data_IF_347844274191
#
_entry.id   IF_347844274191
#
_cell.length_a   1.000
_cell.length_b   1.000
_cell.length_c   1.000
_cell.angle_alpha   90.00
_cell.angle_beta   90.00
_cell.angle_gamma   90.00
#
_symmetry.space_group_name_H-M   'P 1'
#
loop_
_entity.id
_entity.type
_entity.pdbx_description
1 polymer ?
#
# COMPACT_ATOMS: atom_id res chain seq x y z
N UNK A 1 10.79 18.78 -27.71
CA UNK A 1 9.54 17.62 -27.81
C UNK A 1 9.63 17.12 -26.68
N UNK A 2 8.12 16.51 -25.35
CA UNK A 2 8.43 16.15 -24.05
C UNK A 2 7.85 14.97 -24.65
N UNK A 3 8.88 13.77 -24.27
CA UNK A 3 8.54 12.27 -24.25
C UNK A 3 7.44 11.65 -23.34
N UNK A 4 6.28 11.85 -24.12
CA UNK A 4 5.43 10.54 -22.82
C UNK A 4 5.75 9.64 -22.79
N UNK A 5 6.07 9.45 -21.39
CA UNK A 5 6.28 8.19 -21.00
C UNK A 5 4.88 7.67 -20.52
N UNK A 6 5.00 6.60 -21.38
CA UNK A 6 3.45 5.49 -21.19
C UNK A 6 3.99 4.58 -20.67
N UNK A 7 3.32 4.35 -19.33
CA UNK A 7 3.63 3.24 -18.50
C UNK A 7 2.12 2.29 -18.97
N UNK A 8 2.88 0.89 -19.04
CA UNK A 8 2.07 -0.23 -19.29
C UNK A 8 1.73 -0.90 -17.88
N UNK A 9 0.61 -1.33 -17.17
CA UNK A 9 0.48 -1.64 -16.43
C UNK A 9 0.21 -3.12 -16.35
N UNK A 10 0.86 -3.59 -16.08
CA UNK A 10 0.47 -5.22 -16.30
C UNK A 10 -1.12 -5.86 -16.21
N UNK A 11 -1.29 -6.90 -17.05
CA UNK A 11 -3.13 -7.03 -16.88
C UNK A 11 -3.14 -7.86 -16.23
N UNK A 12 -2.52 -8.68 -15.62
CA UNK A 12 -3.02 -9.21 -14.26
C UNK A 12 -2.80 -8.65 -12.69
N UNK A 13 -2.29 -7.28 -12.27
CA UNK A 13 -2.15 -6.33 -11.31
C UNK A 13 -3.31 -5.74 -10.58
N UNK A 14 -4.36 -6.36 -10.10
CA UNK A 14 -5.47 -5.73 -9.45
C UNK A 14 -5.21 -4.63 -8.99
N UNK A 15 -6.27 -3.63 -8.90
CA UNK A 15 -5.95 -2.23 -8.57
C UNK A 15 -5.07 -2.45 -6.83
N UNK A 16 -4.73 -1.65 -5.98
CA UNK A 16 -4.44 -2.00 -4.36
C UNK A 16 -5.60 -1.38 -3.93
N UNK A 17 -5.89 -1.65 -3.07
CA UNK A 17 -6.85 -1.79 -1.84
C UNK A 17 -6.73 -0.64 -0.86
N UNK A 18 -5.17 -0.19 -0.99
CA UNK A 18 -4.81 1.58 -0.06
C UNK A 18 -4.42 2.01 -1.52
N UNK A 19 -4.07 3.11 0.00
CA UNK A 19 -3.63 4.70 -1.30
C UNK A 19 -2.06 5.37 -0.27
N UNK A 20 -1.49 5.71 -1.04
CA UNK A 20 -0.75 6.21 -0.32
C UNK A 20 -0.86 7.84 0.31
N UNK A 21 -0.52 7.73 1.60
CA UNK A 21 -1.05 9.23 2.53
C UNK A 21 -2.84 8.47 3.19
N UNK A 22 -2.94 7.01 3.14
CA UNK A 22 -3.82 7.32 3.88
C UNK A 22 -2.98 6.52 5.16
N UNK A 23 -4.01 6.60 6.49
CA UNK A 23 -3.89 6.32 7.76
C UNK A 23 -4.35 5.29 8.00
N UNK A 24 -3.37 4.45 8.20
CA UNK A 24 -3.90 3.00 9.21
C UNK A 24 -3.38 2.93 10.81
N UNK A 25 -4.03 1.66 11.69
CA UNK A 25 -4.10 1.67 12.69
C UNK A 25 -2.57 1.31 12.93
N UNK A 26 -1.93 0.70 12.07
CA UNK A 26 -0.73 0.58 12.46
C UNK A 26 0.78 1.88 11.82
N UNK A 27 -0.35 3.20 11.55
CA UNK A 27 0.68 4.16 10.84
C UNK A 27 0.36 4.96 9.45
N UNK A 28 1.28 5.45 8.78
CA UNK A 28 0.74 6.29 7.58
C UNK A 28 0.94 5.32 6.41
N UNK A 29 0.47 5.18 5.03
CA UNK A 29 1.13 3.89 4.11
C UNK A 29 1.97 5.13 3.39
N UNK A 30 3.39 5.04 2.73
CA UNK A 30 4.13 5.88 2.15
C UNK A 30 4.73 4.84 1.17
N UNK A 31 4.57 3.98 0.96
CA UNK A 31 4.40 2.97 -0.13
C UNK A 31 3.20 2.04 -0.70
N UNK A 32 3.47 1.54 -1.99
CA UNK A 32 2.78 0.39 -2.87
C UNK A 32 3.61 -0.12 -3.01
N UNK A 33 3.80 -1.59 -3.42
CA UNK A 33 4.84 -2.59 -4.38
C UNK A 33 3.76 -3.73 -4.50
N UNK A 34 3.77 -3.77 -5.92
CA UNK A 34 3.38 -5.59 -6.66
C UNK A 34 4.44 -6.17 -6.06
N UNK A 35 4.19 -7.47 -5.53
CA UNK A 35 5.55 -8.63 -5.38
C UNK A 35 4.74 -9.53 -6.01
N UNK A 36 5.62 -9.92 -6.88
CA UNK A 36 5.42 -11.25 -7.89
C UNK A 36 5.99 -12.10 -6.87
N UNK A 37 5.50 -13.93 -7.14
CA UNK A 37 5.77 -14.53 -6.24
C UNK A 37 7.27 -15.30 -6.84
N UNK A 38 8.25 -15.14 -6.13
CA UNK A 38 9.65 -15.81 -7.06
C UNK A 38 9.65 -17.16 -6.74
N UNK A 39 8.86 -17.69 -5.75
CA UNK A 39 8.70 -19.28 -5.54
C UNK A 39 7.76 -20.20 -6.50
N UNK A 40 8.42 -20.94 -7.75
CA UNK A 40 8.29 -21.32 -9.15
C UNK A 40 7.06 -22.88 -8.81
N UNK A 41 6.43 -23.04 -7.78
CA UNK A 41 5.45 -24.04 -7.45
C UNK A 41 4.44 -24.13 -6.93
N UNK A 42 3.63 -22.44 -6.96
CA UNK A 42 2.42 -22.61 -6.19
C UNK A 42 1.88 -21.99 -7.65
N UNK A 43 0.24 -22.64 -8.20
CA UNK A 43 -0.32 -22.59 -9.26
C UNK A 43 -0.99 -20.94 -8.86
N UNK A 44 -1.14 -20.49 -8.23
CA UNK A 44 -1.37 -18.77 -7.79
C UNK A 44 -0.76 -17.85 -8.19
N UNK A 45 -1.25 -18.02 -9.59
CA UNK A 45 -0.62 -16.77 -10.14
C UNK A 45 -1.02 -15.10 -9.91
N UNK A 46 -1.52 -15.06 -9.06
CA UNK A 46 -1.98 -13.20 -8.52
C UNK A 46 -0.70 -12.94 -7.73
N UNK A 47 0.24 -11.95 -8.28
CA UNK A 47 1.25 -11.58 -7.35
C UNK A 47 0.29 -10.38 -6.06
N UNK A 48 0.87 -10.06 -4.93
CA UNK A 48 -0.02 -9.57 -3.71
C UNK A 48 0.59 -8.04 -3.75
N UNK A 49 -0.53 -7.00 -3.55
CA UNK A 49 -0.13 -5.77 -3.18
C UNK A 49 0.54 -5.93 -1.49
N UNK A 50 2.00 -5.11 -1.10
CA UNK A 50 1.86 -4.94 -0.10
C UNK A 50 2.38 -3.66 0.05
N UNK A 51 2.25 -3.00 1.60
CA UNK A 51 2.20 -1.31 1.36
C UNK A 51 3.14 -1.49 2.62
N UNK A 52 4.07 -0.31 2.79
CA UNK A 52 5.42 0.36 3.13
C UNK A 52 4.34 1.54 4.44
N UNK A 53 4.63 0.73 5.51
CA UNK A 53 3.93 1.79 6.22
C UNK A 53 4.93 2.59 7.25
N UNK A 54 4.97 3.88 7.40
CA UNK A 54 5.92 4.62 8.78
C UNK A 54 5.19 4.44 9.97
N UNK A 55 5.41 3.51 10.82
CA UNK A 55 5.17 3.43 12.34
C UNK A 55 5.30 4.55 13.10
N UNK A 56 6.47 4.75 12.84
CA UNK A 56 6.66 5.77 13.75
C UNK A 56 8.01 7.32 13.26
N UNK A 57 7.32 7.96 13.43
CA UNK A 57 8.20 9.25 12.61
C UNK A 57 9.43 10.09 12.91
N UNK A 58 9.25 9.48 14.36
CA UNK A 58 10.89 9.63 15.15
C UNK A 58 11.88 9.10 14.62
N UNK A 59 11.35 8.00 14.27
CA UNK A 59 12.48 6.63 14.11
C UNK A 59 12.82 6.47 12.67
N UNK A 60 12.10 7.21 11.99
CA UNK A 60 11.46 6.99 10.46
C UNK A 60 10.96 5.30 9.94
N UNK A 61 10.79 4.25 11.28
CA UNK A 61 10.90 3.02 11.08
C UNK A 61 9.34 2.48 10.34
N UNK A 62 9.72 2.21 9.43
CA UNK A 62 8.96 1.59 7.93
C UNK A 62 8.68 0.56 8.39
N UNK A 63 7.82 -0.46 8.10
CA UNK A 63 6.76 -1.62 8.40
C UNK A 63 6.73 -1.78 6.51
N UNK A 64 6.64 -3.47 6.28
CA UNK A 64 6.20 -4.00 4.90
C UNK A 64 4.91 -4.96 5.36
N UNK A 65 4.16 -4.45 4.89
CA UNK A 65 2.51 -5.29 5.38
C UNK A 65 1.55 -5.81 4.38
N UNK A 66 1.35 -6.75 4.38
CA UNK A 66 0.71 -7.79 3.16
C UNK A 66 -1.14 -6.73 3.18
N UNK A 67 -1.38 -6.90 2.02
CA UNK A 67 -2.62 -6.10 1.56
C UNK A 67 -3.77 -6.94 2.62
N UNK A 68 -3.72 -7.92 3.39
CA UNK A 68 -4.93 -8.77 4.11
C UNK A 68 -4.30 -8.36 5.42
N UNK A 69 -3.00 -7.77 6.10
CA UNK A 69 -2.18 -7.54 7.02
C UNK A 69 -2.74 -5.79 7.59
N UNK A 70 -3.09 -5.11 6.75
CA UNK A 70 -3.42 -3.54 6.64
C UNK A 70 -4.81 -3.23 7.66
N UNK A 71 -4.64 -2.95 8.52
CA UNK A 71 -5.48 -2.47 9.89
C UNK A 71 -6.29 -1.32 9.03
N UNK A 72 -7.40 -1.02 9.37
CA UNK A 72 -8.08 0.69 8.91
C UNK A 72 -8.16 1.09 10.57
N UNK A 73 -8.56 2.14 10.78
CA UNK A 73 -8.94 2.88 12.17
C UNK A 73 -10.63 2.86 12.10
N UNK A 74 -10.91 2.97 13.03
CA UNK A 74 -12.14 3.13 13.17
C UNK A 74 -12.58 4.31 12.88
N UNK A 75 -13.73 4.06 12.50
CA UNK A 75 -14.53 5.44 11.04
C UNK A 75 -14.06 6.79 12.02
N UNK A 76 -14.79 6.57 13.36
CA UNK A 76 -14.57 7.54 14.22
C UNK A 76 -13.80 8.51 14.62
N UNK A 77 -12.48 7.82 14.18
CA UNK A 77 -10.83 8.81 14.27
C UNK A 77 -11.20 9.34 13.09
N UNK A 78 -11.63 9.52 11.67
CA UNK A 78 -11.48 10.29 10.88
C UNK A 78 -11.76 11.33 10.72
N UNK A 79 -13.29 11.43 11.33
CA UNK A 79 -14.12 12.47 11.89
C UNK A 79 -13.67 13.93 12.58
N UNK A 80 -12.55 13.87 13.18
CA UNK A 80 -12.35 14.33 14.28
C UNK A 80 -10.80 15.75 13.53
N UNK A 81 -10.60 15.48 12.25
CA UNK A 81 -9.82 16.39 11.29
C UNK A 81 -10.75 17.47 10.13
N UNK A 82 -12.11 17.59 10.78
CA UNK A 82 -12.78 18.64 9.99
C UNK A 82 -12.35 19.97 10.67
N UNK A 83 -11.26 20.57 10.70
CA UNK A 83 -10.95 21.86 10.87
C UNK A 83 -11.76 22.84 10.93
N UNK A 84 -11.82 23.56 12.22
CA UNK A 84 -12.76 24.99 12.37
C UNK A 84 -11.35 25.95 12.21
#
# INVERSE_FOLDING_TARGET
>A
METSKVVTIPNHWTSPKYSLGQRTKQGMIVGVQYCLFENLVVPERDGLWRYAVLVSTEDEQVEYISESGVQLPPEKELQSCVWR
#
